data_IF_529361150558
#
_entry.id   IF_529361150558
#
_cell.length_a   1.000
_cell.length_b   1.000
_cell.length_c   1.000
_cell.angle_alpha   90.00
_cell.angle_beta   90.00
_cell.angle_gamma   90.00
#
_symmetry.space_group_name_H-M   'P 1'
#
loop_
_entity.id
_entity.type
_entity.pdbx_description
1 polymer ?
#
# COMPACT_ATOMS: atom_id res chain seq x y z
N UNK A 1 8.82 2.84 5.35
CA UNK A 1 7.46 2.35 4.91
C UNK A 1 7.46 1.39 4.01
N UNK A 2 6.44 0.54 4.49
CA UNK A 2 5.85 -0.30 3.35
C UNK A 2 5.94 0.03 1.94
N UNK A 3 5.85 -1.12 0.68
CA UNK A 3 6.32 -0.53 -0.56
C UNK A 3 4.76 -0.82 -1.21
N UNK A 4 4.10 -0.09 -1.81
CA UNK A 4 3.19 -0.18 -3.16
C UNK A 4 3.39 -1.95 -3.31
N UNK A 5 2.35 -2.40 -3.99
CA UNK A 5 2.37 -3.83 -3.73
C UNK A 5 2.22 -4.66 -3.20
N UNK A 6 3.17 -4.51 -1.71
CA UNK A 6 3.00 -5.69 -0.58
C UNK A 6 1.92 -6.02 -0.09
N UNK A 7 1.48 -7.36 0.29
CA UNK A 7 0.26 -7.69 0.78
C UNK A 7 0.26 -7.62 2.27
N UNK A 8 -0.78 -6.92 3.00
CA UNK A 8 -0.79 -7.33 4.40
C UNK A 8 -1.96 -7.38 4.63
N UNK A 9 -2.31 -7.60 5.92
CA UNK A 9 -3.17 -8.10 6.63
C UNK A 9 -3.81 -6.91 7.29
N UNK A 10 -4.98 -6.49 7.20
CA UNK A 10 -5.61 -5.44 6.99
C UNK A 10 -6.77 -6.32 8.61
N UNK A 11 -7.57 -5.54 9.36
CA UNK A 11 -8.71 -5.90 10.12
C UNK A 11 -10.33 -6.27 9.56
N UNK A 12 -9.79 -6.03 8.00
CA UNK A 12 -11.03 -6.43 6.82
C UNK A 12 -11.01 -7.99 6.22
N UNK A 13 -9.62 -7.88 5.84
CA UNK A 13 -9.16 -9.00 5.40
C UNK A 13 -7.52 -8.70 4.71
N UNK A 14 -7.19 -9.79 3.88
CA UNK A 14 -5.97 -9.86 2.97
C UNK A 14 -6.16 -8.83 2.08
N UNK A 15 -5.14 -7.64 1.85
CA UNK A 15 -5.06 -6.55 0.80
C UNK A 15 -4.06 -6.38 0.10
N UNK A 16 -3.73 -5.19 -0.94
CA UNK A 16 -2.44 -5.39 -1.12
C UNK A 16 -2.61 -3.55 -1.40
N UNK A 17 -1.41 -3.41 -0.58
CA UNK A 17 -1.01 -1.42 -0.49
C UNK A 17 -0.89 -0.92 -1.92
N UNK A 18 -1.63 -0.20 -1.87
CA UNK A 18 -1.68 0.49 -3.66
C UNK A 18 -1.15 2.29 -3.35
N UNK A 19 -0.66 2.74 -2.06
CA UNK A 19 -0.38 4.28 -2.04
C UNK A 19 0.08 4.04 -0.55
N UNK A 20 0.81 5.27 -0.05
CA UNK A 20 1.30 5.23 1.37
C UNK A 20 1.76 6.58 1.09
N UNK A 21 1.29 7.19 2.41
CA UNK A 21 1.56 8.36 3.09
C UNK A 21 2.18 8.27 4.25
N UNK A 22 3.54 8.93 3.66
CA UNK A 22 4.87 9.19 5.02
C UNK A 22 4.41 9.95 5.68
N UNK A 23 4.00 11.07 5.72
CA UNK A 23 3.95 12.38 6.81
C UNK A 23 3.07 11.34 8.09
N UNK A 24 1.99 10.53 7.56
CA UNK A 24 0.68 10.41 8.41
C UNK A 24 1.14 8.94 8.72
N UNK A 25 2.08 8.40 8.37
CA UNK A 25 2.40 6.80 8.47
C UNK A 25 1.35 6.10 8.17
N UNK A 26 0.58 6.26 7.20
CA UNK A 26 -0.55 5.03 6.38
C UNK A 26 -0.36 4.85 5.16
N UNK A 27 -0.88 3.81 5.00
CA UNK A 27 -0.99 3.44 3.68
C UNK A 27 -2.42 3.00 3.35
N UNK A 28 -2.67 3.03 2.41
CA UNK A 28 -4.09 2.88 1.11
C UNK A 28 -3.85 1.14 0.92
N UNK A 29 -4.84 0.07 1.15
CA UNK A 29 -4.72 -1.26 1.17
C UNK A 29 -5.83 -1.33 0.29
N UNK A 30 -5.72 -2.08 -0.87
CA UNK A 30 -7.35 -2.74 -1.54
C UNK A 30 -6.91 -3.84 -0.93
N UNK A 31 -8.04 -3.82 -0.32
CA UNK A 31 -9.07 -5.14 0.33
C UNK A 31 -9.88 -6.35 -0.50
N UNK A 32 -9.95 -7.35 -0.96
CA UNK A 32 -10.94 -8.41 -1.37
C UNK A 32 -12.04 -8.75 0.24
N UNK A 33 -13.17 -8.33 -0.37
CA UNK A 33 -14.02 -8.25 0.70
C UNK A 33 -14.62 -10.24 0.33
N UNK A 34 -15.30 -11.02 1.83
CA UNK A 34 -15.87 -12.09 1.43
C UNK A 34 -16.97 -12.17 0.46
N UNK A 35 -17.57 -10.92 -0.23
CA UNK A 35 -18.72 -10.89 -1.81
C UNK A 35 -17.63 -10.53 -2.75
N UNK A 36 -16.88 -10.90 -2.97
CA UNK A 36 -15.96 -10.46 -4.19
C UNK A 36 -15.90 -9.18 -4.30
N UNK A 37 -16.08 -8.14 -3.37
CA UNK A 37 -15.73 -6.82 -3.96
C UNK A 37 -14.44 -6.47 -3.35
N UNK A 38 -13.69 -5.40 -3.87
CA UNK A 38 -12.48 -4.92 -3.76
C UNK A 38 -13.10 -3.43 -3.30
N UNK A 39 -12.85 -2.81 -2.11
CA UNK A 39 -12.62 -1.73 -1.25
C UNK A 39 -11.48 -1.51 -0.65
N UNK A 40 -11.70 -0.23 -0.71
CA UNK A 40 -10.39 1.06 -0.51
C UNK A 40 -10.05 1.39 1.33
N UNK A 41 -9.24 0.70 2.03
CA UNK A 41 -9.51 1.84 2.99
C UNK A 41 -7.78 1.96 3.57
N UNK A 42 -7.78 3.06 4.47
CA UNK A 42 -6.54 3.94 4.74
C UNK A 42 -6.29 3.18 6.38
N UNK A 43 -5.13 2.62 6.40
CA UNK A 43 -4.45 2.27 7.66
C UNK A 43 -3.24 2.72 8.48
N UNK A 44 -3.34 3.16 9.60
CA UNK A 44 -1.68 3.23 9.80
C UNK A 44 -0.85 2.26 9.62
N UNK A 45 0.06 2.57 9.76
CA UNK A 45 1.17 0.94 9.69
C UNK A 45 1.33 0.19 10.54
N UNK A 46 0.77 0.73 11.62
CA UNK A 46 0.95 0.39 13.42
C UNK A 46 -0.49 -0.92 13.40
N UNK A 47 -1.58 -0.26 12.61
CA UNK A 47 -2.74 -1.11 12.63
C UNK A 47 -2.76 -2.40 11.86
N UNK A 48 -1.65 -2.28 10.68
CA UNK A 48 -2.10 -4.12 9.49
C UNK A 48 -0.56 -4.35 10.12
N UNK A 49 -0.45 -5.87 9.21
CA UNK A 49 0.49 -6.57 9.44
C UNK A 49 0.99 -6.99 7.99
N UNK A 50 2.34 -6.45 7.92
CA UNK A 50 3.00 -6.45 6.75
C UNK A 50 3.53 -7.96 6.75
N UNK A 51 3.34 -8.28 5.11
CA UNK A 51 3.75 -9.87 4.82
C UNK A 51 4.72 -9.49 3.99
N UNK A 52 5.93 -10.92 3.55
CA UNK A 52 6.58 -10.67 2.72
C UNK A 52 6.26 -11.38 1.12
N UNK A 53 4.90 -11.14 1.45
CA UNK A 53 4.30 -11.19 -0.42
C UNK A 53 4.13 -9.98 -1.09
N UNK A 54 4.12 -10.42 -2.31
CA UNK A 54 4.08 -9.37 -3.05
C UNK A 54 2.88 -9.49 -4.51
N UNK A 55 2.37 -8.49 -4.57
CA UNK A 55 0.98 -8.68 -5.52
C UNK A 55 1.65 -9.16 -7.03
N UNK A 56 1.57 -9.61 -7.72
CA UNK A 56 2.51 -9.37 -8.85
C UNK A 56 2.13 -8.70 -10.17
N UNK A 57 0.94 -8.00 -9.49
CA UNK A 57 0.09 -6.98 -10.51
C UNK A 57 0.58 -5.69 -10.33
N UNK A 58 1.26 -5.52 -8.89
CA UNK A 58 2.35 -4.50 -8.68
C UNK A 58 3.83 -4.88 -9.10
N UNK A 59 4.15 -5.44 -9.60
CA UNK A 59 5.53 -6.11 -9.93
C UNK A 59 6.60 -4.76 -10.60
N UNK A 60 5.71 -4.33 -11.37
CA UNK A 60 6.08 -3.54 -12.21
C UNK A 60 6.57 -2.11 -11.95
N UNK A 61 6.08 -1.32 -10.56
CA UNK A 61 5.79 0.18 -10.42
C UNK A 61 7.15 0.36 -9.96
N UNK A 62 8.05 -0.52 -9.51
CA UNK A 62 9.01 0.21 -8.58
C UNK A 62 10.18 0.99 -9.37
N UNK A 63 9.96 1.64 -10.26
CA UNK A 63 10.68 2.62 -11.45
C UNK A 63 10.46 4.16 -11.30
N UNK A 64 9.62 4.53 -10.34
CA UNK A 64 9.08 6.36 -10.53
C UNK A 64 8.77 7.13 -9.80
N UNK A 65 9.39 6.65 -8.24
CA UNK A 65 9.30 7.67 -7.11
C UNK A 65 10.18 8.25 -6.45
N UNK A 66 11.41 8.11 -7.32
CA UNK A 66 12.94 9.48 -6.62
C UNK A 66 12.34 10.77 -7.90
N UNK A 67 12.83 11.76 -7.53
CA UNK A 67 13.16 12.95 -8.46
C UNK A 67 11.67 13.47 -8.56
N UNK A 68 11.81 14.33 -7.71
CA UNK A 68 11.13 16.11 -7.65
C UNK A 68 10.66 17.06 -6.46
N UNK A 69 12.36 17.02 -5.86
CA UNK A 69 12.45 17.80 -4.99
C UNK A 69 13.47 19.48 -5.41
N UNK A 70 13.71 19.36 -6.31
CA UNK A 70 15.13 20.16 -6.72
C UNK A 70 14.62 21.29 -7.46
N UNK A 71 13.56 21.40 -7.80
CA UNK A 71 12.98 23.13 -8.35
C UNK A 71 12.19 24.32 -7.19
N UNK A 72 13.18 24.19 -6.29
CA UNK A 72 13.50 25.86 -5.53
C UNK A 72 14.47 26.59 -5.90
N UNK A 73 14.80 27.15 -6.68
CA UNK A 73 15.80 28.22 -6.71
C UNK A 73 15.02 29.59 -7.78
#
# INVERSE_FOLDING_TARGET
MPTVGTIVITPEGKGTIIDTYTLLEMVKVKVRLDDDTEELFNHKIDEIIITNERDPQYAQEVEDVEEDFDNLE
#
